data_IF_374989525163
#
_entry.id   IF_374989525163
#
_cell.length_a   1.000
_cell.length_b   1.000
_cell.length_c   1.000
_cell.angle_alpha   90.00
_cell.angle_beta   90.00
_cell.angle_gamma   90.00
#
_symmetry.space_group_name_H-M   'P 1'
#
loop_
_entity.id
_entity.type
_entity.pdbx_description
1 polymer ?
#
# COMPACT_ATOMS: atom_id res chain seq x y z
N UNK A 1 -15.84 -13.06 -19.25
CA UNK A 1 -15.37 -14.53 -19.12
C UNK A 1 -13.93 -14.36 -19.68
N UNK A 2 -12.79 -14.03 -19.12
CA UNK A 2 -11.38 -14.05 -20.16
C UNK A 2 -10.61 -15.35 -19.84
N UNK A 3 -10.65 -16.43 -20.66
CA UNK A 3 -9.78 -17.20 -20.87
C UNK A 3 -8.42 -17.11 -21.65
N UNK A 4 -7.19 -16.73 -21.45
CA UNK A 4 -6.33 -16.44 -21.65
C UNK A 4 -5.61 -18.15 -21.53
N UNK A 5 -5.91 -19.25 -22.91
CA UNK A 5 -5.21 -20.14 -23.11
C UNK A 5 -3.38 -20.01 -23.44
N UNK A 6 -3.43 -20.92 -22.26
CA UNK A 6 -1.71 -20.80 -22.21
C UNK A 6 -1.08 -22.11 -23.00
N UNK A 7 -0.98 -21.79 -23.96
CA UNK A 7 -0.76 -22.89 -25.02
C UNK A 7 1.07 -23.13 -24.72
N UNK A 8 1.75 -23.84 -24.19
CA UNK A 8 2.91 -24.34 -24.28
C UNK A 8 3.69 -23.84 -23.56
N UNK A 9 4.43 -23.72 -22.43
CA UNK A 9 5.68 -23.93 -21.62
C UNK A 9 5.39 -24.98 -20.29
N UNK A 10 6.77 -25.70 -20.27
CA UNK A 10 6.94 -26.52 -19.45
C UNK A 10 6.77 -26.49 -17.81
N UNK A 11 5.83 -27.37 -17.33
CA UNK A 11 5.61 -27.06 -15.83
C UNK A 11 5.89 -25.76 -15.04
N UNK A 12 5.51 -24.85 -15.19
CA UNK A 12 5.35 -23.17 -14.93
C UNK A 12 4.30 -24.10 -13.68
N UNK A 13 4.92 -23.91 -12.08
CA UNK A 13 3.68 -23.71 -11.06
C UNK A 13 2.89 -22.71 -11.06
N UNK A 14 1.80 -23.60 -10.38
CA UNK A 14 0.75 -22.68 -9.95
C UNK A 14 0.57 -20.90 -9.95
N UNK A 15 1.81 -21.48 -8.87
CA UNK A 15 2.23 -19.90 -8.49
C UNK A 15 3.24 -18.57 -9.74
N UNK A 16 3.52 -19.11 -10.55
CA UNK A 16 4.47 -18.53 -11.67
C UNK A 16 3.19 -18.17 -12.57
N UNK A 17 2.35 -18.87 -12.69
CA UNK A 17 1.33 -18.48 -13.89
C UNK A 17 0.59 -17.25 -13.32
N UNK A 18 0.03 -17.05 -11.91
CA UNK A 18 -0.85 -16.02 -10.91
C UNK A 18 0.57 -14.67 -10.91
N UNK A 19 1.60 -14.84 -10.65
CA UNK A 19 2.80 -13.80 -10.65
C UNK A 19 2.21 -13.51 -12.07
N UNK A 20 2.71 -14.02 -13.17
CA UNK A 20 2.89 -13.02 -14.41
C UNK A 20 1.27 -12.55 -14.49
N UNK A 21 0.26 -12.88 -14.09
CA UNK A 21 -0.82 -12.16 -13.98
C UNK A 21 -0.98 -11.27 -13.39
N UNK A 22 -0.72 -11.12 -12.30
CA UNK A 22 -0.14 -9.78 -11.14
C UNK A 22 0.78 -8.74 -11.89
N UNK A 23 1.64 -9.62 -12.42
CA UNK A 23 2.65 -8.34 -12.96
C UNK A 23 1.55 -7.60 -14.35
N UNK A 24 1.10 -8.04 -15.25
CA UNK A 24 0.40 -7.29 -15.77
C UNK A 24 -0.86 -6.85 -15.48
N UNK A 25 -1.41 -6.77 -14.35
CA UNK A 25 -2.48 -6.15 -14.12
C UNK A 25 -2.32 -5.69 -13.18
N UNK A 26 -1.43 -5.54 -12.39
CA UNK A 26 -1.04 -4.61 -11.21
C UNK A 26 -0.81 -2.95 -12.22
N UNK A 27 -0.06 -2.82 -12.90
CA UNK A 27 0.28 -1.19 -13.79
C UNK A 27 -1.63 -0.45 -14.22
N UNK A 28 -1.73 -1.70 -14.69
CA UNK A 28 -3.60 -0.90 -15.43
C UNK A 28 -4.26 -0.90 -14.00
N UNK A 29 -3.99 -1.70 -12.91
CA UNK A 29 -4.99 -1.45 -11.63
C UNK A 29 -4.40 0.01 -11.55
N UNK A 30 -3.03 0.26 -10.97
CA UNK A 30 -2.38 1.39 -10.78
C UNK A 30 -3.02 2.51 -11.33
N UNK A 31 -2.70 2.47 -12.59
CA UNK A 31 -3.19 3.43 -13.80
C UNK A 31 -4.59 3.70 -13.50
N UNK A 32 -5.78 3.18 -12.79
CA UNK A 32 -6.94 3.52 -13.34
C UNK A 32 -7.62 4.02 -11.64
N UNK A 33 -6.71 3.55 -10.95
CA UNK A 33 -6.64 4.30 -9.12
C UNK A 33 -6.31 5.46 -9.36
N UNK A 34 -4.73 5.91 -10.14
CA UNK A 34 -4.38 7.33 -10.81
C UNK A 34 -5.25 8.40 -11.22
N UNK A 35 -5.91 7.73 -11.98
CA UNK A 35 -7.13 8.41 -12.90
C UNK A 35 -8.18 8.81 -12.01
N UNK A 36 -8.61 7.78 -11.28
CA UNK A 36 -9.86 8.16 -10.25
C UNK A 36 -9.54 9.47 -8.96
N UNK A 37 -8.56 8.94 -8.54
CA UNK A 37 -7.58 9.96 -7.77
C UNK A 37 -7.21 11.36 -8.14
N UNK A 38 -7.12 11.42 -9.22
CA UNK A 38 -7.03 13.00 -10.03
C UNK A 38 -8.64 13.64 -9.97
N UNK A 39 -9.10 12.49 -11.13
CA UNK A 39 -10.89 13.46 -10.84
C UNK A 39 -11.38 13.74 -9.90
N UNK A 40 -11.12 12.66 -8.80
CA UNK A 40 -11.64 13.33 -7.62
C UNK A 40 -11.77 14.97 -7.32
N UNK A 41 -10.18 15.53 -7.57
CA UNK A 41 -10.19 16.61 -7.03
C UNK A 41 -11.02 17.91 -8.05
N UNK A 42 -11.24 17.35 -9.31
CA UNK A 42 -12.08 18.36 -9.86
C UNK A 42 -13.83 18.89 -10.12
N UNK A 43 -14.29 17.98 -9.81
CA UNK A 43 -15.95 17.89 -10.11
C UNK A 43 -16.76 18.83 -8.72
N UNK A 44 -17.46 19.54 -8.96
CA UNK A 44 -18.67 20.49 -8.11
C UNK A 44 -20.30 19.22 -8.20
N UNK A 45 -20.35 18.24 -8.82
CA UNK A 45 -21.94 18.21 -8.71
C UNK A 45 -21.81 16.57 -9.69
N UNK A 46 -21.18 15.53 -10.18
CA UNK A 46 -21.25 14.09 -9.96
C UNK A 46 -20.35 13.36 -8.89
N UNK A 47 -20.60 14.15 -7.82
CA UNK A 47 -19.55 13.86 -6.75
C UNK A 47 -19.63 12.73 -6.16
N UNK A 48 -21.07 12.18 -5.81
CA UNK A 48 -21.42 11.19 -4.51
C UNK A 48 -21.02 9.65 -5.29
N UNK A 49 -21.21 9.28 -6.39
CA UNK A 49 -20.55 8.29 -7.40
C UNK A 49 -19.03 8.02 -7.56
N UNK A 50 -18.40 9.09 -7.42
CA UNK A 50 -16.76 9.56 -7.70
C UNK A 50 -16.25 9.27 -6.68
N UNK A 51 -16.50 10.02 -5.34
CA UNK A 51 -16.54 9.87 -3.85
C UNK A 51 -16.00 8.46 -3.43
N UNK A 52 -17.16 8.14 -3.94
CA UNK A 52 -17.42 6.56 -3.02
C UNK A 52 -16.78 5.34 -4.06
N UNK A 53 -16.27 5.52 -5.29
CA UNK A 53 -15.23 5.22 -6.06
C UNK A 53 -13.61 5.13 -5.75
N UNK A 54 -13.22 6.96 -5.41
CA UNK A 54 -12.11 6.87 -4.72
C UNK A 54 -12.13 6.01 -2.98
N UNK A 55 -12.63 6.07 -2.37
CA UNK A 55 -13.10 5.63 -1.37
C UNK A 55 -12.71 4.14 -1.33
N UNK A 56 -13.85 3.03 -1.97
CA UNK A 56 -12.70 2.23 -2.98
C UNK A 56 -11.84 2.10 -3.39
N UNK A 57 -11.54 2.92 -4.33
CA UNK A 57 -9.82 2.29 -4.53
C UNK A 57 -9.14 2.44 -3.03
N UNK A 58 -9.01 3.00 -2.06
CA UNK A 58 -8.50 3.75 -1.71
C UNK A 58 -8.79 2.31 -0.25
N UNK A 59 -9.31 1.84 -0.23
CA UNK A 59 -9.49 0.75 0.97
C UNK A 59 -8.78 -0.49 -0.08
N UNK A 60 -9.32 -0.72 -1.29
CA UNK A 60 -8.70 -1.73 -1.46
C UNK A 60 -7.15 -1.29 -1.80
N UNK A 61 -6.63 -0.14 -2.10
CA UNK A 61 -5.32 -0.26 -2.31
C UNK A 61 -4.35 -0.22 -0.26
N UNK A 62 -5.23 -0.21 0.36
CA UNK A 62 -4.75 -0.13 1.72
C UNK A 62 -5.20 -1.77 2.50
N UNK A 63 -5.93 -2.79 1.58
CA UNK A 63 -6.04 -4.18 1.92
C UNK A 63 -4.90 -4.74 0.98
N UNK A 64 -4.70 -4.60 0.02
CA UNK A 64 -3.49 -4.82 -1.06
C UNK A 64 -2.30 -4.95 -0.41
N UNK A 65 -1.61 -5.82 -0.29
CA UNK A 65 -0.45 -6.35 -0.22
C UNK A 65 0.32 -7.15 -1.22
N UNK A 66 1.65 -7.27 -1.70
CA UNK A 66 1.92 -7.49 -2.73
C UNK A 66 3.16 -8.65 -2.48
N UNK A 67 3.36 -9.73 -3.22
CA UNK A 67 4.88 -10.51 -3.18
C UNK A 67 5.80 -9.56 -3.56
N UNK A 68 6.87 -9.51 -3.08
CA UNK A 68 8.29 -8.97 -3.23
C UNK A 68 8.03 -9.16 -4.99
N UNK A 69 8.32 -10.04 -5.76
CA UNK A 69 8.72 -10.68 -7.33
C UNK A 69 7.25 -9.67 -7.61
N UNK A 70 6.24 -9.01 -7.46
CA UNK A 70 5.46 -8.36 -7.98
C UNK A 70 5.83 -7.15 -8.28
N UNK A 71 6.02 -6.44 -6.59
CA UNK A 71 6.14 -5.24 -6.70
C UNK A 71 8.01 -4.36 -7.58
N UNK A 72 8.95 -5.54 -7.59
CA UNK A 72 10.21 -5.41 -8.13
C UNK A 72 9.96 -5.38 -10.17
N UNK A 73 8.82 -6.15 -10.35
CA UNK A 73 8.42 -5.82 -11.58
C UNK A 73 7.60 -4.44 -11.76
N UNK A 74 6.98 -3.95 -11.11
CA UNK A 74 6.13 -2.61 -10.97
C UNK A 74 7.08 -1.57 -10.96
N UNK A 75 8.12 -1.18 -10.42
CA UNK A 75 9.15 -0.26 -9.75
C UNK A 75 9.69 -0.30 -11.13
N UNK A 76 10.22 1.27 -11.34
CA UNK A 76 10.81 1.06 -12.69
C UNK A 76 12.21 0.96 -12.32
N UNK A 77 13.13 0.46 -13.47
CA UNK A 77 14.39 -0.58 -13.37
C UNK A 77 15.23 0.30 -12.88
N UNK A 78 16.23 0.34 -11.77
CA UNK A 78 17.08 1.45 -11.86
C UNK A 78 16.70 2.51 -10.48
N UNK A 79 15.66 2.46 -10.22
CA UNK A 79 14.80 3.95 -9.44
C UNK A 79 15.24 3.20 -8.28
N UNK A 80 15.67 4.65 -7.37
CA UNK A 80 16.03 4.88 -6.44
C UNK A 80 14.75 4.44 -5.14
N UNK A 81 13.51 4.53 -5.24
CA UNK A 81 12.67 3.76 -4.94
C UNK A 81 12.91 2.14 -4.89
N UNK A 82 13.12 1.14 -5.75
CA UNK A 82 13.78 -0.07 -5.95
C UNK A 82 14.79 -0.62 -5.02
N UNK A 83 15.86 0.12 -5.09
CA UNK A 83 16.71 0.18 -3.95
C UNK A 83 16.39 0.64 -2.78
N UNK A 84 15.39 1.22 -2.08
CA UNK A 84 15.03 1.69 -0.63
C UNK A 84 13.91 0.51 -0.67
N UNK A 85 13.60 -0.48 -1.13
CA UNK A 85 12.68 -1.10 -1.32
C UNK A 85 13.24 -2.41 -0.89
N UNK A 86 14.36 -2.92 -1.50
CA UNK A 86 15.84 -4.36 -1.44
C UNK A 86 16.35 -3.70 -0.19
N UNK A 87 16.81 -2.83 0.42
CA UNK A 87 17.78 -2.51 0.66
C UNK A 87 17.16 -2.84 2.39
N UNK A 88 15.31 -2.43 2.92
CA UNK A 88 14.98 -2.78 4.06
C UNK A 88 14.47 -3.75 3.95
N UNK A 89 14.60 -5.26 3.05
CA UNK A 89 13.93 -6.70 2.80
C UNK A 89 15.42 -7.09 3.93
N UNK A 90 14.70 -7.48 4.99
CA UNK A 90 16.06 -8.87 5.71
C UNK A 90 16.09 -9.55 5.04
N UNK A 91 18.08 -10.42 4.63
CA UNK A 91 17.84 -11.43 4.33
C UNK A 91 17.21 -12.30 5.47
N UNK A 92 16.38 -13.42 4.43
CA UNK A 92 16.01 -14.03 5.30
C UNK A 92 13.76 -14.62 5.54
N UNK A 93 13.56 -13.18 4.91
CA UNK A 93 12.33 -13.02 5.62
C UNK A 93 11.38 -13.66 4.04
N UNK A 94 11.24 -14.56 3.33
CA UNK A 94 10.76 -14.91 2.42
C UNK A 94 8.95 -14.62 2.48
N UNK A 95 8.40 -14.19 3.01
CA UNK A 95 7.06 -14.04 3.28
C UNK A 95 6.66 -12.91 3.74
N UNK A 96 7.18 -11.56 3.49
CA UNK A 96 6.27 -10.42 3.82
C UNK A 96 5.98 -10.04 2.48
N UNK A 97 4.35 -10.05 2.57
CA UNK A 97 3.86 -9.29 1.59
C UNK A 97 4.48 -7.79 1.42
N UNK A 98 4.48 -7.26 0.44
CA UNK A 98 4.67 -5.56 1.22
C UNK A 98 3.80 -4.48 0.30
N UNK A 99 3.43 -3.42 0.91
CA UNK A 99 2.88 -2.35 0.58
C UNK A 99 3.35 -1.29 -0.67
N UNK A 100 4.90 -2.07 -0.91
CA UNK A 100 5.86 -1.02 -2.23
C UNK A 100 4.81 -0.46 -3.02
N UNK A 101 3.71 -0.80 -3.81
CA UNK A 101 2.78 -0.13 -4.58
C UNK A 101 2.43 1.08 -4.17
N UNK A 102 2.41 1.33 -3.25
CA UNK A 102 1.85 2.83 -2.65
C UNK A 102 3.02 3.76 -2.73
N UNK A 103 4.32 3.32 -2.60
CA UNK A 103 5.14 4.24 -3.28
C UNK A 103 5.16 4.14 -4.72
N UNK A 104 4.29 4.09 -5.74
CA UNK A 104 4.21 3.90 -6.99
C UNK A 104 3.21 5.57 -6.86
N UNK A 105 2.09 5.31 -5.84
CA UNK A 105 1.11 6.18 -6.15
C UNK A 105 1.43 7.64 -5.26
N UNK A 106 2.41 7.45 -4.55
CA UNK A 106 2.87 8.81 -3.53
C UNK A 106 2.56 9.67 -3.64
N UNK A 107 2.94 10.75 -4.69
CA UNK A 107 2.94 11.71 -5.18
C UNK A 107 0.97 12.04 -5.53
N UNK A 108 0.11 10.78 -6.04
CA UNK A 108 -1.15 11.38 -6.20
C UNK A 108 -1.80 10.91 -4.67
N UNK A 109 -1.01 10.53 -4.50
CA UNK A 109 -1.80 10.26 -2.74
C UNK A 109 -1.42 11.72 -1.63
N UNK A 110 -0.53 12.02 -2.14
CA UNK A 110 -0.36 13.52 -1.47
C UNK A 110 -1.08 14.15 -2.19
N UNK A 111 -1.23 14.77 -2.88
CA UNK A 111 -2.10 15.49 -3.56
C UNK A 111 -3.65 15.24 -3.42
N UNK A 112 -4.01 14.27 -2.86
CA UNK A 112 -5.26 13.97 -2.18
C UNK A 112 -5.02 14.43 -0.46
N UNK A 113 -4.15 14.91 -0.06
CA UNK A 113 -4.29 15.04 0.89
C UNK A 113 -4.81 16.62 1.54
N UNK A 114 -5.18 17.23 0.32
CA UNK A 114 -5.76 18.49 0.42
C UNK A 114 -6.95 18.64 -0.51
N UNK A 115 -7.77 17.16 -0.42
CA UNK A 115 -8.81 16.93 -1.26
C UNK A 115 -9.86 18.15 -0.13
N UNK A 116 -11.25 18.88 -0.37
CA UNK A 116 -12.06 19.20 0.26
C UNK A 116 -12.97 18.52 0.92
N UNK A 117 -13.06 16.79 0.52
CA UNK A 117 -13.37 15.99 0.99
C UNK A 117 -13.25 15.22 2.36
N UNK A 118 -13.46 15.54 3.82
CA UNK A 118 -12.48 14.64 4.77
C UNK A 118 -12.57 13.52 4.53
N UNK A 119 -13.34 12.70 4.23
CA UNK A 119 -13.17 11.29 4.54
C UNK A 119 -12.33 10.47 3.22
N UNK A 120 -12.05 11.50 2.17
CA UNK A 120 -10.71 11.38 1.14
C UNK A 120 -9.45 11.37 1.92
N UNK A 121 -9.46 12.96 2.67
CA UNK A 121 -7.96 12.77 3.33
C UNK A 121 -8.03 11.92 4.51
N UNK A 122 -9.27 11.73 5.41
CA UNK A 122 -8.84 10.75 6.62
C UNK A 122 -8.34 9.43 5.83
N UNK A 123 -8.86 9.18 4.59
CA UNK A 123 -8.40 7.53 4.04
C UNK A 123 -6.62 7.47 4.10
N UNK A 124 -6.72 8.58 2.61
CA UNK A 124 -5.03 8.79 2.42
C UNK A 124 -4.21 8.84 3.43
N UNK A 125 -4.41 9.79 4.44
CA UNK A 125 -3.60 10.47 5.71
C UNK A 125 -3.17 8.81 6.59
N UNK A 126 -4.69 7.82 6.63
CA UNK A 126 -4.24 6.90 6.91
C UNK A 126 -3.44 5.60 6.36
N UNK A 127 -3.30 5.72 4.79
CA UNK A 127 -2.60 5.11 4.09
C UNK A 127 -1.30 5.45 3.60
N UNK A 128 -0.80 6.34 3.86
CA UNK A 128 0.35 7.36 4.17
C UNK A 128 1.05 7.09 5.50
N UNK A 129 0.48 6.91 6.72
CA UNK A 129 1.36 6.35 7.38
C UNK A 129 0.97 5.00 7.63
N UNK A 130 0.10 3.79 7.17
CA UNK A 130 0.66 2.62 7.01
C UNK A 130 1.81 2.26 5.71
N UNK A 131 2.14 2.97 5.20
CA UNK A 131 3.22 3.18 4.17
C UNK A 131 4.23 4.05 4.77
N UNK A 132 4.39 4.79 5.28
CA UNK A 132 5.28 5.38 6.52
C UNK A 132 5.80 4.14 7.99
N UNK A 133 4.95 3.47 8.11
CA UNK A 133 5.33 2.45 9.06
C UNK A 133 6.16 0.84 8.32
N UNK A 134 5.56 0.79 7.65
CA UNK A 134 6.12 -0.74 6.54
C UNK A 134 7.63 -0.28 6.32
N UNK A 135 7.82 1.24 5.92
CA UNK A 135 9.11 1.76 5.30
C UNK A 135 9.76 1.81 6.51
N UNK A 136 9.25 1.89 7.73
CA UNK A 136 10.03 2.21 8.93
C UNK A 136 10.41 3.58 9.25
N UNK A 137 9.90 4.48 8.40
CA UNK A 137 9.54 6.34 8.30
C UNK A 137 8.95 6.55 9.90
N UNK A 138 8.23 5.46 10.16
CA UNK A 138 7.10 6.41 11.50
C UNK A 138 7.97 5.29 12.83
N UNK A 139 8.73 6.14 13.81
CA UNK A 139 9.00 5.36 14.64
C UNK A 139 7.37 4.29 15.35
N UNK A 140 7.74 3.12 15.14
CA UNK A 140 6.95 2.11 16.10
C UNK A 140 6.64 2.71 16.93
N UNK A 141 5.17 2.92 17.46
CA UNK A 141 4.89 3.62 18.89
C UNK A 141 5.20 2.08 19.44
N UNK A 142 6.21 2.70 20.48
CA UNK A 142 7.07 1.41 21.05
C UNK A 142 5.40 1.43 22.30
N UNK A 143 5.40 0.49 22.31
CA UNK A 143 4.08 -0.18 23.16
C UNK A 143 5.20 0.02 24.56
N UNK A 144 5.04 0.87 25.06
CA UNK A 144 5.31 1.13 26.32
C UNK A 144 4.56 0.73 27.18
N UNK A 145 4.25 -0.55 27.65
CA UNK A 145 3.86 -1.80 28.54
C UNK A 145 3.81 -0.75 29.98
N UNK A 146 2.37 -0.51 30.35
CA UNK A 146 2.39 0.15 31.91
C UNK A 146 3.16 0.08 32.70
N UNK A 147 4.33 0.08 32.90
CA UNK A 147 4.90 -0.08 34.27
C UNK A 147 4.22 0.30 36.06
N UNK A 148 4.22 -0.86 36.48
CA UNK A 148 2.92 -0.96 37.26
C UNK A 148 3.82 -0.72 38.11
N UNK A 149 3.44 0.97 38.56
CA UNK A 149 4.03 1.86 39.73
C UNK A 149 3.42 1.03 41.13
N UNK A 150 4.13 -0.12 41.46
CA UNK A 150 4.09 -0.35 42.86
C UNK A 150 4.64 0.37 43.83
N UNK A 151 3.91 1.75 44.35
CA UNK A 151 4.52 2.41 45.66
C UNK A 151 3.92 1.51 46.22
N UNK A 152 4.77 1.07 47.25
CA UNK A 152 4.53 0.58 48.69
C UNK A 152 5.53 1.61 49.63
N UNK A 153 4.06 2.36 49.88
CA UNK A 153 4.27 3.39 50.86
C UNK A 153 4.89 2.50 52.68
N UNK A 154 6.12 2.20 52.74
CA UNK A 154 6.07 2.26 54.27
C UNK A 154 5.77 3.37 55.26
N UNK A 155 4.36 3.27 55.94
CA UNK A 155 3.75 4.50 56.61
C UNK A 155 4.17 3.58 57.94
N UNK A 156 5.25 4.56 58.82
CA UNK A 156 5.27 4.47 59.82
C UNK A 156 4.29 4.73 60.59
N UNK A 157 4.28 3.59 61.74
CA UNK A 157 3.79 3.51 63.19
C UNK A 157 4.06 2.54 64.33
#
# INVERSE_FOLDING_TARGET
MYVLCSRGAEASSPQGCLLQVAQLALPVFLRRVKSTLQDSGSSKTADRLQLEKCLCCLDTLAAMTLAPAVTDAVLPPGSRLKALVRARRPDGALAYRERAHLLILYEDLVACVSSRELRVRTAVQALLLLAGEELGLVPKASAKSPQKATGILDLGL
#
